data_IF_094500005283
#
_entry.id   IF_094500005283
#
_cell.length_a   1.000
_cell.length_b   1.000
_cell.length_c   1.000
_cell.angle_alpha   90.00
_cell.angle_beta   90.00
_cell.angle_gamma   90.00
#
_symmetry.space_group_name_H-M   'P 1'
#
loop_
_entity.id
_entity.type
_entity.pdbx_description
1 polymer ?
#
# COMPACT_ATOMS: atom_id res chain seq x y z
N UNK A 1 41.91 1.94 -57.24
CA UNK A 1 40.70 1.90 -56.82
C UNK A 1 39.52 2.56 -57.21
N UNK A 2 38.71 2.24 -57.96
CA UNK A 2 37.71 2.62 -59.32
C UNK A 2 36.37 3.69 -58.17
N UNK A 3 36.25 4.51 -58.58
CA UNK A 3 34.85 5.71 -58.19
C UNK A 3 33.71 4.83 -57.97
N UNK A 4 33.70 4.06 -58.27
CA UNK A 4 32.03 3.33 -58.06
C UNK A 4 32.27 2.02 -56.62
N UNK A 5 33.55 1.78 -56.59
CA UNK A 5 33.59 1.18 -54.79
C UNK A 5 33.30 2.26 -53.91
N UNK A 6 34.30 3.52 -54.11
CA UNK A 6 33.94 4.59 -52.71
C UNK A 6 32.69 4.84 -52.98
N UNK A 7 31.87 5.02 -54.01
CA UNK A 7 30.17 5.38 -54.03
C UNK A 7 29.39 4.40 -53.47
N UNK A 8 29.62 2.78 -53.72
CA UNK A 8 29.03 1.88 -52.98
C UNK A 8 29.68 1.90 -51.35
N UNK A 9 30.58 1.96 -50.84
CA UNK A 9 31.32 2.02 -49.65
C UNK A 9 30.29 3.59 -48.98
N UNK A 10 29.97 4.93 -49.33
CA UNK A 10 29.90 5.52 -49.08
C UNK A 10 27.96 5.57 -48.70
N UNK A 11 27.71 4.84 -49.75
CA UNK A 11 26.49 4.96 -49.62
C UNK A 11 25.99 4.03 -48.46
N UNK A 12 26.81 2.72 -48.32
CA UNK A 12 26.54 1.35 -47.48
C UNK A 12 26.91 2.00 -45.88
N UNK A 13 27.87 2.97 -45.49
CA UNK A 13 28.03 3.70 -44.82
C UNK A 13 26.82 4.68 -44.13
N UNK A 14 26.51 5.73 -45.17
CA UNK A 14 25.17 6.11 -44.96
C UNK A 14 23.56 5.18 -44.41
N UNK A 15 23.48 4.45 -45.06
CA UNK A 15 22.35 3.38 -44.59
C UNK A 15 22.59 2.86 -43.59
N UNK A 16 23.83 2.30 -42.83
CA UNK A 16 24.12 2.29 -41.54
C UNK A 16 23.88 3.13 -41.14
N UNK A 17 24.05 4.48 -40.98
CA UNK A 17 24.24 5.86 -39.97
C UNK A 17 22.37 5.57 -40.05
N UNK A 18 22.03 5.63 -40.53
CA UNK A 18 20.39 6.45 -40.51
C UNK A 18 20.04 4.73 -40.00
N UNK A 19 20.15 3.45 -40.04
CA UNK A 19 20.01 2.65 -39.12
C UNK A 19 20.44 2.73 -37.43
N UNK A 20 21.22 3.72 -37.56
CA UNK A 20 21.80 3.75 -36.09
C UNK A 20 20.94 4.81 -35.43
N UNK A 21 20.94 6.03 -36.47
CA UNK A 21 19.40 7.10 -35.74
C UNK A 21 18.34 6.53 -35.20
N UNK A 22 17.76 5.47 -36.21
CA UNK A 22 16.69 5.09 -36.25
C UNK A 22 16.46 4.53 -34.48
N UNK A 23 16.82 3.40 -34.34
CA UNK A 23 18.17 2.73 -33.28
C UNK A 23 17.76 3.79 -32.09
N UNK A 24 18.82 4.71 -31.99
CA UNK A 24 19.02 5.98 -30.83
C UNK A 24 17.53 6.53 -30.83
N UNK A 25 16.96 7.45 -31.87
CA UNK A 25 15.79 7.76 -31.63
C UNK A 25 14.33 6.69 -30.41
N UNK A 26 14.27 5.75 -31.29
CA UNK A 26 13.70 4.58 -30.98
C UNK A 26 13.40 4.39 -29.52
N UNK A 27 15.27 4.07 -29.37
CA UNK A 27 15.57 3.82 -27.55
C UNK A 27 15.41 4.88 -26.78
N UNK A 28 15.52 6.86 -27.09
CA UNK A 28 15.44 7.33 -26.46
C UNK A 28 13.80 7.51 -26.01
N UNK A 29 12.80 7.32 -27.18
CA UNK A 29 11.74 7.72 -27.55
C UNK A 29 10.83 6.85 -25.77
N UNK A 30 11.45 5.46 -26.12
CA UNK A 30 10.99 3.91 -25.19
C UNK A 30 11.60 4.46 -23.72
N UNK A 31 12.44 5.24 -24.07
CA UNK A 31 13.29 5.41 -21.96
C UNK A 31 12.63 6.98 -22.20
N UNK A 32 11.97 7.80 -22.77
CA UNK A 32 11.49 9.28 -22.33
C UNK A 32 10.06 8.69 -21.98
N UNK A 33 9.09 7.76 -22.68
CA UNK A 33 7.94 7.05 -22.27
C UNK A 33 7.88 6.35 -20.54
N UNK A 34 9.09 6.06 -20.43
CA UNK A 34 9.09 4.66 -19.44
C UNK A 34 9.29 6.17 -18.06
N UNK A 35 10.40 7.20 -18.43
CA UNK A 35 10.69 7.81 -17.17
C UNK A 35 9.07 9.52 -17.19
N UNK A 36 8.56 9.45 -18.43
CA UNK A 36 7.16 10.13 -17.91
C UNK A 36 6.26 8.99 -17.09
N UNK A 37 6.30 7.64 -17.64
CA UNK A 37 5.42 7.01 -16.49
C UNK A 37 5.77 6.61 -15.09
N UNK A 38 7.15 6.63 -15.19
CA UNK A 38 7.78 6.56 -13.57
C UNK A 38 7.16 8.29 -13.14
N UNK A 39 7.77 9.16 -13.51
CA UNK A 39 7.33 10.14 -12.88
C UNK A 39 5.70 10.63 -12.52
N UNK A 40 4.84 10.24 -13.70
CA UNK A 40 3.44 10.06 -13.33
C UNK A 40 3.27 9.29 -12.25
N UNK A 41 3.35 7.80 -12.16
CA UNK A 41 3.24 7.10 -11.19
C UNK A 41 4.00 7.72 -9.57
N UNK A 42 4.70 8.61 -10.00
CA UNK A 42 5.24 9.01 -8.49
C UNK A 42 4.30 10.07 -8.08
N UNK A 43 3.40 11.00 -9.10
CA UNK A 43 2.68 11.62 -8.58
C UNK A 43 1.74 11.22 -7.59
N UNK A 44 0.96 10.08 -8.29
CA UNK A 44 -0.18 9.50 -8.22
C UNK A 44 0.01 8.91 -6.77
N UNK A 45 0.98 8.20 -6.61
CA UNK A 45 1.38 7.25 -5.74
C UNK A 45 1.60 8.37 -4.35
N UNK A 46 2.39 9.26 -4.51
CA UNK A 46 1.83 10.74 -3.22
C UNK A 46 0.63 10.87 -3.20
N UNK A 47 -0.18 11.56 -4.00
CA UNK A 47 -1.90 11.68 -3.82
C UNK A 47 -2.23 10.99 -3.26
N UNK A 48 -2.38 9.57 -3.82
CA UNK A 48 -2.76 8.58 -3.15
C UNK A 48 -2.52 8.55 -1.46
N UNK A 49 -1.16 8.07 -1.18
CA UNK A 49 -0.61 8.33 0.31
C UNK A 49 -1.22 9.58 1.33
N UNK A 50 -1.36 10.86 0.53
CA UNK A 50 -1.60 11.70 1.26
C UNK A 50 -3.19 11.92 1.35
N UNK A 51 -3.86 10.87 0.36
CA UNK A 51 -5.58 10.63 0.45
C UNK A 51 -6.09 9.95 2.05
N UNK A 52 -5.02 8.55 2.21
CA UNK A 52 -5.33 7.81 3.13
C UNK A 52 -4.71 8.78 4.40
N UNK A 53 -3.58 9.12 4.49
CA UNK A 53 -3.39 9.82 5.78
C UNK A 53 -4.55 11.24 6.00
N UNK A 54 -5.22 11.94 5.13
CA UNK A 54 -6.12 12.74 5.64
C UNK A 54 -7.70 11.58 5.76
N UNK A 55 -7.49 10.36 5.78
CA UNK A 55 -9.10 9.54 5.78
C UNK A 55 -8.65 9.48 7.18
N UNK A 56 -7.31 9.13 7.71
CA UNK A 56 -7.35 8.70 9.42
C UNK A 56 -7.23 10.19 9.82
N UNK A 57 -6.65 11.41 9.81
CA UNK A 57 -6.35 12.45 10.18
C UNK A 57 -8.28 12.93 10.06
N UNK A 58 -9.23 12.83 9.38
CA UNK A 58 -10.51 13.24 9.62
C UNK A 58 -11.03 12.43 10.84
N UNK A 59 -11.11 11.01 10.64
CA UNK A 59 -11.47 10.31 11.02
C UNK A 59 -11.13 10.36 12.79
N UNK A 60 -9.75 10.54 13.02
CA UNK A 60 -9.32 10.31 14.34
C UNK A 60 -9.61 11.99 15.17
N UNK A 61 -9.75 12.68 14.28
CA UNK A 61 -9.72 13.91 14.53
C UNK A 61 -8.56 14.87 15.16
N UNK A 62 -7.29 14.68 14.59
CA UNK A 62 -6.18 14.62 15.19
C UNK A 62 -5.67 13.91 16.22
N UNK A 63 -6.36 13.38 17.47
CA UNK A 63 -5.90 12.65 18.24
C UNK A 63 -5.32 11.54 17.77
N UNK A 64 -4.50 10.77 19.02
CA UNK A 64 -3.28 9.88 18.67
C UNK A 64 -4.96 8.69 19.17
N UNK A 65 -4.38 7.43 19.32
CA UNK A 65 -4.93 6.33 19.16
C UNK A 65 -5.76 5.62 20.50
N UNK A 66 -5.48 7.02 21.71
CA UNK A 66 -6.02 6.45 23.02
C UNK A 66 -7.78 6.25 23.27
N UNK A 67 -8.07 6.82 22.23
CA UNK A 67 -9.52 7.13 22.92
C UNK A 67 -10.38 6.76 20.95
N UNK A 68 -11.15 6.20 21.74
CA UNK A 68 -12.02 5.67 20.34
C UNK A 68 -12.59 7.30 19.83
N UNK A 69 -12.66 7.36 17.72
CA UNK A 69 -12.78 8.38 17.28
C UNK A 69 -14.41 8.91 17.89
N UNK A 70 -14.83 10.32 17.33
CA UNK A 70 -15.94 10.91 17.79
C UNK A 70 -17.02 10.75 17.34
N UNK A 71 -18.34 10.22 17.51
CA UNK A 71 -19.53 9.50 16.57
C UNK A 71 -19.45 10.83 15.62
N UNK A 72 -19.07 11.30 14.93
CA UNK A 72 -18.74 12.16 13.83
C UNK A 72 -19.11 12.41 12.20
N UNK A 73 -20.80 12.07 12.14
CA UNK A 73 -20.87 11.76 10.90
C UNK A 73 -20.39 12.22 9.73
N UNK A 74 -20.07 13.65 9.82
CA UNK A 74 -19.15 14.12 8.60
C UNK A 74 -17.64 13.84 8.79
N UNK A 75 -16.73 13.62 9.89
CA UNK A 75 -15.73 12.72 9.68
C UNK A 75 -15.67 11.27 9.02
N UNK A 76 -16.78 10.41 9.14
CA UNK A 76 -16.67 9.30 9.26
C UNK A 76 -17.30 9.05 7.08
N UNK A 77 -17.34 9.82 7.13
CA UNK A 77 -18.04 10.23 5.39
C UNK A 77 -16.66 11.16 4.93
N UNK A 78 -16.13 11.88 5.41
CA UNK A 78 -14.88 12.39 4.91
C UNK A 78 -14.11 11.36 4.73
N UNK A 79 -13.52 10.70 5.82
CA UNK A 79 -12.84 9.40 5.78
C UNK A 79 -12.98 8.21 4.78
N UNK A 80 -14.47 7.73 4.95
CA UNK A 80 -14.59 6.71 4.16
C UNK A 80 -14.30 7.09 2.27
N UNK A 81 -14.85 8.77 1.82
CA UNK A 81 -14.17 8.92 1.12
C UNK A 81 -13.27 9.50 0.10
N UNK A 82 -11.74 9.21 0.84
CA UNK A 82 -10.43 9.47 0.90
C UNK A 82 -9.88 8.06 0.93
N UNK A 83 -10.14 6.95 1.84
CA UNK A 83 -10.24 5.78 1.03
C UNK A 83 -10.51 5.07 0.29
N UNK A 84 -12.02 5.62 -0.15
CA UNK A 84 -12.21 5.24 -1.63
C UNK A 84 -11.33 6.09 -2.89
N UNK A 85 -10.86 7.52 -2.38
CA UNK A 85 -10.18 8.08 -3.65
C UNK A 85 -8.77 7.00 -3.45
N UNK A 86 -8.31 6.97 -2.36
CA UNK A 86 -7.13 5.81 -2.40
C UNK A 86 -6.79 4.98 -3.21
N UNK A 87 -8.05 3.78 -3.46
CA UNK A 87 -7.97 2.80 -4.04
C UNK A 87 -8.02 3.20 -5.38
N UNK A 88 -8.84 4.17 -5.71
CA UNK A 88 -9.17 4.44 -7.14
C UNK A 88 -7.61 5.17 -7.62
N UNK A 89 -7.07 5.80 -6.68
CA UNK A 89 -5.39 6.23 -7.25
C UNK A 89 -4.42 4.91 -7.10
N UNK A 90 -4.43 4.05 -6.07
CA UNK A 90 -4.09 2.95 -6.36
C UNK A 90 -3.95 2.33 -7.86
N UNK A 91 -5.40 1.92 -8.20
CA UNK A 91 -5.35 1.48 -9.19
C UNK A 91 -4.74 1.60 -10.54
N UNK A 92 -4.72 3.09 -11.01
CA UNK A 92 -3.88 3.78 -11.67
C UNK A 92 -2.53 3.61 -11.98
N UNK A 93 -1.92 3.40 -10.80
CA UNK A 93 -0.25 2.80 -10.91
C UNK A 93 0.01 1.70 -12.07
N UNK A 94 1.10 2.00 -12.75
CA UNK A 94 1.30 1.11 -13.78
C UNK A 94 3.09 0.53 -13.28
N UNK A 95 3.89 0.43 -12.82
CA UNK A 95 5.24 0.90 -12.53
C UNK A 95 4.88 -0.44 -11.29
N UNK A 96 5.54 -1.36 -10.91
CA UNK A 96 5.70 -2.19 -9.84
C UNK A 96 6.50 -1.51 -9.24
N UNK A 97 7.18 -0.88 -8.61
CA UNK A 97 7.66 0.31 -7.60
C UNK A 97 6.92 0.71 -7.28
N UNK A 98 5.64 1.33 -7.56
CA UNK A 98 5.09 2.50 -7.09
C UNK A 98 4.07 1.74 -6.49
N UNK A 99 3.49 0.74 -6.72
CA UNK A 99 2.57 -0.05 -7.00
C UNK A 99 3.03 -0.92 -5.37
N UNK A 100 4.35 -1.25 -5.37
CA UNK A 100 4.73 -1.58 -3.85
C UNK A 100 4.50 -1.04 -3.19
N UNK A 101 5.51 0.59 -3.17
CA UNK A 101 5.37 1.37 -2.21
C UNK A 101 4.07 2.02 -1.55
N UNK A 102 2.93 2.11 -2.42
CA UNK A 102 1.68 2.59 -2.23
C UNK A 102 0.64 1.24 -1.45
N UNK A 103 1.34 0.28 -1.33
CA UNK A 103 0.96 -1.03 -0.58
C UNK A 103 1.39 -1.39 0.63
N UNK A 104 2.84 -1.05 0.88
CA UNK A 104 3.40 -0.64 2.05
C UNK A 104 2.67 0.45 2.68
N UNK A 105 2.20 1.39 2.45
CA UNK A 105 1.72 2.42 2.96
C UNK A 105 0.37 2.00 3.41
N UNK A 106 -0.12 1.44 2.15
CA UNK A 106 -1.36 1.06 2.49
C UNK A 106 -1.34 0.25 4.32
N UNK A 107 -0.75 -0.48 3.93
CA UNK A 107 -0.88 -1.88 5.38
C UNK A 107 -0.09 -0.71 6.84
N UNK A 108 0.21 0.22 6.58
CA UNK A 108 0.94 0.89 7.65
C UNK A 108 -0.57 1.89 8.10
N UNK A 109 -0.91 2.49 7.27
CA UNK A 109 -2.10 2.66 7.24
C UNK A 109 -3.49 2.19 8.08
N UNK A 110 -3.44 0.58 7.25
CA UNK A 110 -4.70 0.22 7.74
C UNK A 110 -4.50 -0.65 9.24
N UNK A 111 -3.23 -0.75 9.58
CA UNK A 111 -2.65 -0.92 11.04
C UNK A 111 -3.17 0.49 12.17
N UNK A 112 -2.96 1.50 11.66
CA UNK A 112 -3.28 3.07 12.40
C UNK A 112 -4.55 2.93 12.57
N UNK A 113 -5.45 2.25 11.37
CA UNK A 113 -7.28 2.11 11.31
C UNK A 113 -7.46 1.68 12.52
N UNK A 114 -6.43 0.09 12.64
CA UNK A 114 -7.10 -0.87 13.60
C UNK A 114 -7.39 -0.06 14.91
N UNK A 115 -6.00 0.18 15.09
CA UNK A 115 -5.58 0.98 16.51
C UNK A 115 -6.76 1.36 17.13
N UNK A 116 -6.60 2.70 15.51
CA UNK A 116 -7.64 3.06 16.28
C UNK A 116 -9.46 2.94 16.57
N UNK A 117 -9.74 1.71 15.43
CA UNK A 117 -11.09 1.03 15.67
C UNK A 117 -11.16 -0.23 16.78
N UNK A 118 -9.80 -0.43 17.52
CA UNK A 118 -9.99 -1.30 18.19
C UNK A 118 -10.26 -0.59 20.00
N UNK A 119 -11.76 -0.53 19.72
CA UNK A 119 -12.50 -0.03 21.10
C UNK A 119 -13.44 -0.61 21.49
N UNK A 120 -14.16 -0.97 22.53
CA UNK A 120 -15.17 -1.49 22.99
C UNK A 120 -16.53 -0.54 22.59
N UNK A 121 -16.48 0.74 22.61
CA UNK A 121 -17.68 1.98 22.70
C UNK A 121 -18.59 1.34 20.92
N UNK A 122 -17.30 1.06 19.92
CA UNK A 122 -17.79 0.28 18.64
C UNK A 122 -18.82 -0.95 18.63
N UNK A 123 -18.69 -1.17 19.91
CA UNK A 123 -19.83 -2.45 19.36
C UNK A 123 -20.91 -2.09 20.26
N UNK A 124 -21.19 -0.95 20.60
CA UNK A 124 -22.71 -0.37 20.88
C UNK A 124 -23.35 0.24 19.74
N UNK A 125 -24.40 -0.36 19.42
CA UNK A 125 -25.52 0.65 18.59
C UNK A 125 -25.51 2.13 18.83
N UNK A 126 -25.18 2.28 19.87
CA UNK A 126 -25.04 4.09 20.79
C UNK A 126 -24.76 4.75 20.31
N UNK A 127 -23.34 3.96 19.93
CA UNK A 127 -22.13 5.15 18.72
C UNK A 127 -22.61 5.06 18.00
N UNK A 128 -23.62 4.89 16.52
CA UNK A 128 -23.67 5.13 15.32
C UNK A 128 -25.02 5.79 15.49
N UNK A 129 -25.64 6.13 16.83
CA UNK A 129 -27.23 6.53 16.26
C UNK A 129 -26.90 8.09 16.92
N UNK A 130 -27.60 8.91 16.96
CA UNK A 130 -27.77 10.10 17.29
C UNK A 130 -27.60 10.41 18.98
N UNK A 131 -27.68 11.53 19.87
CA UNK A 131 -28.09 11.62 21.23
C UNK A 131 -29.48 10.96 21.77
N UNK A 132 -30.36 11.38 20.25
CA UNK A 132 -31.71 10.97 21.08
C UNK A 132 -31.96 9.41 20.30
N UNK A 133 -31.43 9.04 20.00
CA UNK A 133 -31.55 7.19 19.88
C UNK A 133 -32.05 7.04 18.78
N UNK A 134 -32.55 8.41 17.82
CA UNK A 134 -33.11 8.05 16.64
C UNK A 134 -32.82 6.93 15.65
N UNK A 135 -33.74 6.06 15.05
CA UNK A 135 -33.08 4.83 14.60
C UNK A 135 -33.01 4.87 12.93
N UNK A 136 -33.94 6.58 12.29
CA UNK A 136 -33.73 6.88 11.07
C UNK A 136 -33.02 8.17 10.80
N UNK A 137 -32.19 8.73 11.95
CA UNK A 137 -31.33 9.96 12.07
C UNK A 137 -30.63 10.45 10.85
N UNK A 138 -30.51 11.41 10.18
CA UNK A 138 -29.78 12.09 9.40
C UNK A 138 -28.37 12.50 9.79
N UNK A 139 -28.28 12.46 11.26
CA UNK A 139 -27.31 12.87 11.69
C UNK A 139 -26.30 11.19 12.63
N UNK A 140 -27.44 10.16 12.42
CA UNK A 140 -26.31 8.74 12.25
C UNK A 140 -25.51 8.65 11.80
N UNK A 141 -24.56 8.17 12.16
CA UNK A 141 -23.18 7.69 11.35
C UNK A 141 -23.92 7.10 10.34
N UNK A 142 -23.04 7.60 8.89
CA UNK A 142 -23.72 6.84 7.72
C UNK A 142 -23.30 5.32 7.49
N UNK A 143 -24.23 4.19 7.34
CA UNK A 143 -23.92 2.84 7.58
C UNK A 143 -22.81 2.78 6.23
N UNK A 144 -22.92 2.96 4.72
CA UNK A 144 -21.76 2.95 4.00
C UNK A 144 -20.37 3.25 4.42
N UNK A 145 -20.50 4.78 4.90
CA UNK A 145 -18.88 5.07 5.58
C UNK A 145 -18.70 4.32 6.66
N UNK A 146 -19.22 3.69 7.26
CA UNK A 146 -18.70 3.10 8.40
C UNK A 146 -18.22 1.56 7.72
N UNK A 147 -18.80 0.88 6.55
CA UNK A 147 -18.61 -0.45 6.64
C UNK A 147 -17.23 0.03 5.99
N UNK A 148 -17.16 1.18 4.98
CA UNK A 148 -15.85 1.26 4.01
C UNK A 148 -14.53 1.10 5.12
N UNK A 149 -14.83 1.71 6.02
CA UNK A 149 -13.91 2.17 6.86
C UNK A 149 -13.05 0.79 7.57
N UNK A 150 -14.49 0.12 8.30
CA UNK A 150 -14.47 -1.34 8.83
C UNK A 150 -13.69 -2.36 8.27
N UNK A 151 -13.90 -2.20 6.95
CA UNK A 151 -13.27 -3.01 5.87
C UNK A 151 -11.86 -3.06 5.55
N UNK A 152 -11.47 -1.71 5.18
CA UNK A 152 -10.42 -0.81 5.19
C UNK A 152 -9.64 -1.28 6.21
N UNK A 153 -9.51 -1.33 7.36
CA UNK A 153 -8.75 -1.24 8.73
C UNK A 153 -8.33 -3.41 8.46
N UNK A 154 -9.01 -4.23 7.55
CA UNK A 154 -8.78 -5.67 7.83
C UNK A 154 -8.02 -5.69 7.14
N UNK A 155 -6.98 -7.01 7.54
CA UNK A 155 -5.83 -7.55 6.63
C UNK A 155 -6.59 -8.46 5.36
N UNK A 156 -5.99 -7.36 4.11
CA UNK A 156 -5.81 -8.34 3.18
C UNK A 156 -5.98 -9.24 2.87
N UNK A 157 -7.23 -10.31 2.81
CA UNK A 157 -6.98 -11.80 2.37
C UNK A 157 -6.40 -12.27 1.06
N UNK A 158 -6.42 -11.62 0.24
CA UNK A 158 -5.31 -11.47 -1.44
C UNK A 158 -4.22 -11.30 -1.29
N UNK A 159 -3.80 -11.10 0.25
CA UNK A 159 -2.18 -9.94 0.47
C UNK A 159 -1.58 -11.61 1.05
N UNK A 160 -0.48 -12.17 0.65
CA UNK A 160 0.10 -13.21 1.20
C UNK A 160 0.86 -12.11 1.93
N UNK A 161 1.46 -12.70 3.53
CA UNK A 161 2.04 -12.38 4.74
C UNK A 161 3.51 -12.72 4.36
N UNK A 162 4.12 -11.78 4.42
CA UNK A 162 5.86 -11.90 3.99
C UNK A 162 6.18 -12.69 5.42
N UNK A 163 6.29 -12.83 6.55
CA UNK A 163 6.57 -13.68 7.16
C UNK A 163 6.17 -15.31 7.35
N UNK A 164 5.05 -15.25 5.92
CA UNK A 164 4.69 -16.72 6.05
C UNK A 164 5.69 -17.28 5.06
N UNK A 165 6.59 -16.36 4.07
CA UNK A 165 7.87 -17.35 3.34
C UNK A 165 9.12 -17.32 4.61
N UNK A 166 8.94 -16.93 5.62
CA UNK A 166 10.20 -16.73 6.28
C UNK A 166 10.62 -18.35 6.61
N UNK A 167 12.18 -18.49 6.67
CA UNK A 167 12.31 -19.86 6.81
C UNK A 167 12.97 -19.62 9.14
N UNK A 168 12.06 -20.40 9.53
CA UNK A 168 12.07 -20.08 11.16
C UNK A 168 13.77 -20.15 11.73
N UNK A 169 13.64 -21.55 11.14
CA UNK A 169 14.72 -22.76 11.63
C UNK A 169 16.60 -22.16 11.00
N UNK A 170 16.30 -21.42 10.19
CA UNK A 170 17.25 -20.56 9.34
C UNK A 170 17.60 -19.51 10.43
N UNK A 171 16.61 -18.69 10.97
CA UNK A 171 16.49 -17.43 12.03
C UNK A 171 16.92 -18.16 13.61
N UNK A 172 16.20 -19.42 13.70
CA UNK A 172 16.37 -19.80 15.05
C UNK A 172 17.89 -19.92 15.12
N UNK A 173 18.77 -20.78 14.25
CA UNK A 173 20.15 -21.31 14.20
C UNK A 173 21.48 -20.49 14.19
N UNK A 174 21.00 -18.83 13.36
CA UNK A 174 21.84 -18.06 13.20
C UNK A 174 22.86 -17.87 14.20
N UNK A 175 22.73 -18.23 15.22
CA UNK A 175 23.63 -17.68 16.58
C UNK A 175 23.43 -16.06 16.85
N UNK A 176 22.42 -15.45 16.45
CA UNK A 176 22.88 -13.84 17.28
C UNK A 176 21.54 -13.69 17.37
N UNK A 177 20.52 -14.54 17.04
CA UNK A 177 18.59 -13.68 16.66
C UNK A 177 17.93 -14.25 18.70
N UNK A 178 18.56 -15.41 18.53
CA UNK A 178 18.30 -15.72 20.00
C UNK A 178 19.42 -15.42 21.14
N UNK A 179 20.20 -14.57 20.89
CA UNK A 179 21.42 -14.39 21.75
C UNK A 179 20.95 -13.31 22.89
N UNK A 180 20.89 -13.70 24.40
CA UNK A 180 19.96 -12.78 25.35
C UNK A 180 19.09 -12.83 25.67
N UNK A 181 17.90 -13.67 24.82
CA UNK A 181 16.37 -14.13 24.52
C UNK A 181 15.81 -14.93 25.34
N UNK A 182 16.47 -15.18 26.46
CA UNK A 182 15.95 -16.15 27.45
C UNK A 182 14.09 -16.53 27.45
N UNK A 183 13.29 -15.73 27.53
CA UNK A 183 12.62 -15.96 27.75
C UNK A 183 11.51 -16.20 26.08
N UNK A 184 12.46 -15.50 25.20
CA UNK A 184 11.79 -16.05 23.59
C UNK A 184 12.55 -17.37 23.28
N UNK A 185 13.53 -17.80 24.10
CA UNK A 185 14.19 -19.24 23.25
C UNK A 185 13.04 -19.93 24.47
N UNK A 186 12.69 -20.35 25.28
CA UNK A 186 12.40 -21.28 26.31
C UNK A 186 10.52 -21.31 25.42
N UNK A 187 9.86 -20.16 24.89
CA UNK A 187 8.56 -20.16 24.07
C UNK A 187 8.86 -20.62 22.89
N UNK A 188 9.68 -20.73 22.25
CA UNK A 188 10.05 -21.66 20.90
C UNK A 188 10.27 -22.71 21.01
N UNK A 189 10.77 -23.05 21.93
CA UNK A 189 11.06 -24.70 22.66
C UNK A 189 9.96 -25.28 23.09
N UNK A 190 9.11 -24.14 23.40
CA UNK A 190 7.72 -25.23 24.17
C UNK A 190 6.88 -25.40 22.99
N UNK A 191 6.86 -24.43 22.21
CA UNK A 191 5.67 -24.63 20.69
C UNK A 191 6.66 -25.27 19.61
N UNK A 192 7.82 -26.15 19.53
CA UNK A 192 8.70 -27.01 18.95
C UNK A 192 8.40 -28.78 19.47
N UNK A 193 7.83 -28.94 20.52
CA UNK A 193 7.54 -29.70 21.54
C UNK A 193 5.96 -29.88 20.99
N UNK A 194 5.42 -28.96 21.33
CA UNK A 194 3.98 -29.63 20.58
C UNK A 194 3.35 -29.64 19.61
N UNK A 195 4.23 -29.21 18.42
CA UNK A 195 4.37 -29.41 17.00
C UNK A 195 4.54 -31.06 16.38
N UNK A 196 5.29 -31.39 17.60
CA UNK A 196 6.01 -32.79 16.94
C UNK A 196 4.91 -33.83 17.41
N UNK A 197 5.06 -34.81 16.04
CA UNK A 197 4.06 -35.74 16.03
C UNK A 197 4.15 -36.74 16.65
N UNK A 198 3.67 -36.98 17.99
CA UNK A 198 3.47 -37.81 18.70
C UNK A 198 3.46 -39.51 18.09
#
# INVERSE_FOLDING_TARGET
MSLEVWRTVFSGATLISVVFVALNYWMVRSKAKAEAELAQDKEICQQAILAIERAFEALSGGNECSSAPAPDRLNWLTASRQILKFKKLKSKLKTELYKLVCSEHEEHWRHKFYLLLDHDDLNFPKYFQDQDYHPVSSENIDPTSALVIFNFKQWDPQQSDPLGEVNKDDIISDGYTLNGLYGFTKYIEVLGEERAPK
#
